data_IF_202559568856
#
_entry.id   IF_202559568856
#
_cell.length_a   1.000
_cell.length_b   1.000
_cell.length_c   1.000
_cell.angle_alpha   90.00
_cell.angle_beta   90.00
_cell.angle_gamma   90.00
#
_symmetry.space_group_name_H-M   'P 1'
#
loop_
_entity.id
_entity.type
_entity.pdbx_description
1 polymer ?
#
# COMPACT_ATOMS: atom_id res chain seq x y z
N UNK A 1 -8.68 11.10 16.77
CA UNK A 1 -9.76 11.61 16.04
C UNK A 1 -8.15 11.79 14.18
N UNK A 2 -9.07 11.13 12.90
CA UNK A 2 -8.04 11.48 12.09
C UNK A 2 -7.99 12.61 11.27
N UNK A 3 -6.93 13.37 11.22
CA UNK A 3 -6.93 14.39 10.20
C UNK A 3 -6.65 14.36 8.62
N UNK A 4 -7.34 15.51 8.00
CA UNK A 4 -7.62 15.05 6.79
C UNK A 4 -7.63 16.50 6.19
N UNK A 5 -6.94 16.96 4.97
CA UNK A 5 -6.92 18.16 4.51
C UNK A 5 -7.51 17.62 2.88
N UNK A 6 -8.33 18.64 2.69
CA UNK A 6 -8.57 19.14 1.05
C UNK A 6 -8.58 20.35 0.43
N UNK A 7 -7.70 20.25 -0.92
CA UNK A 7 -7.39 21.15 -1.69
C UNK A 7 -7.36 21.15 -2.77
N UNK A 8 -6.46 22.11 -3.88
CA UNK A 8 -5.89 21.82 -5.03
C UNK A 8 -4.68 21.52 -5.12
N UNK A 9 -3.81 20.74 -5.70
CA UNK A 9 -2.54 20.93 -6.24
C UNK A 9 -2.12 21.91 -6.95
N UNK A 10 -0.70 22.76 -6.79
CA UNK A 10 -0.72 23.50 -7.47
C UNK A 10 0.52 23.62 -8.57
N UNK A 11 -0.22 22.78 -9.71
CA UNK A 11 0.52 22.41 -10.62
C UNK A 11 -0.74 22.89 -11.78
N UNK A 12 -0.45 22.50 -12.75
CA UNK A 12 -1.40 22.21 -14.17
C UNK A 12 -2.33 21.90 -14.25
N UNK A 13 -3.34 22.06 -14.19
CA UNK A 13 -4.61 21.41 -14.46
C UNK A 13 -5.21 21.66 -12.89
N UNK A 14 -4.44 21.64 -11.78
CA UNK A 14 -5.06 21.85 -10.37
C UNK A 14 -5.87 21.04 -9.82
N UNK A 15 -5.53 19.73 -9.67
CA UNK A 15 -6.45 18.74 -9.21
C UNK A 15 -6.44 18.37 -7.98
N UNK A 16 -8.17 18.27 -7.85
CA UNK A 16 -8.21 17.71 -6.57
C UNK A 16 -7.11 17.27 -5.05
N UNK A 17 -7.12 17.26 -4.32
CA UNK A 17 -6.47 16.55 -3.26
C UNK A 17 -6.90 16.26 -2.29
N UNK A 18 -6.61 14.99 -1.70
CA UNK A 18 -6.64 14.74 -0.42
C UNK A 18 -5.46 14.22 0.57
N UNK A 19 -5.37 14.98 1.35
CA UNK A 19 -3.82 14.35 1.86
C UNK A 19 -3.95 14.61 3.72
N UNK A 20 -3.97 12.79 3.99
CA UNK A 20 -4.25 12.39 5.16
C UNK A 20 -3.08 12.64 6.25
N UNK A 21 -3.32 13.27 6.93
CA UNK A 21 -1.97 13.28 8.38
C UNK A 21 -1.89 11.84 8.86
N UNK A 22 -1.32 10.95 8.53
CA UNK A 22 -0.91 9.72 9.01
C UNK A 22 -0.45 9.57 10.50
N UNK A 23 -0.08 10.66 11.06
CA UNK A 23 0.69 10.95 12.46
C UNK A 23 -0.29 10.70 13.18
N UNK A 24 -1.94 11.81 12.85
CA UNK A 24 -2.67 11.60 13.50
C UNK A 24 -3.75 10.49 13.79
N UNK A 25 -3.08 9.45 12.44
CA UNK A 25 -4.02 7.95 12.85
C UNK A 25 -3.02 6.96 13.34
N UNK A 26 -1.46 7.65 14.20
CA UNK A 26 -0.66 6.75 14.19
C UNK A 26 -0.52 5.77 15.29
N UNK A 27 -2.12 6.15 15.86
CA UNK A 27 -2.09 5.26 17.53
C UNK A 27 -3.26 4.17 17.19
N UNK A 28 -4.05 3.70 15.81
CA UNK A 28 -4.51 2.54 15.43
C UNK A 28 -3.38 2.02 14.93
N UNK A 29 -2.14 2.19 14.88
CA UNK A 29 -1.29 1.15 13.67
C UNK A 29 -1.33 -0.44 14.39
N UNK A 30 -1.48 -0.61 15.63
CA UNK A 30 -1.40 -1.97 15.99
C UNK A 30 -2.65 -2.83 16.04
N UNK A 31 -3.86 -1.84 15.99
CA UNK A 31 -5.16 -3.37 15.55
C UNK A 31 -4.89 -3.16 13.90
N UNK A 32 -4.65 -2.16 13.28
CA UNK A 32 -3.90 -2.25 11.76
C UNK A 32 -3.22 -3.14 11.23
N UNK A 33 -2.23 -3.34 12.30
CA UNK A 33 -0.90 -4.93 12.04
C UNK A 33 -2.40 -5.75 12.04
N UNK A 34 -2.58 -6.04 13.47
CA UNK A 34 -3.84 -7.20 13.38
C UNK A 34 -4.52 -7.55 12.05
N UNK A 35 -5.39 -6.50 11.62
CA UNK A 35 -6.29 -6.54 10.47
C UNK A 35 -5.54 -7.21 9.23
N UNK A 36 -4.10 -6.73 8.59
CA UNK A 36 -3.22 -6.95 7.82
C UNK A 36 -3.03 -8.66 7.40
N UNK A 37 -2.56 -8.77 9.12
CA UNK A 37 -2.25 -10.07 9.53
C UNK A 37 -3.41 -11.29 9.08
N UNK A 38 -4.62 -10.92 10.00
CA UNK A 38 -5.64 -11.87 9.80
C UNK A 38 -5.99 -11.91 8.19
N UNK A 39 -5.77 -10.73 7.85
CA UNK A 39 -6.28 -10.32 5.61
C UNK A 39 -5.36 -11.71 4.84
N UNK A 40 -3.90 -11.37 5.09
CA UNK A 40 -3.01 -11.63 4.64
C UNK A 40 -1.50 -12.82 4.85
N UNK A 41 -1.45 -12.64 6.68
CA UNK A 41 -0.31 -13.19 7.13
C UNK A 41 0.55 -12.38 6.82
N UNK A 42 0.73 -11.20 7.06
CA UNK A 42 2.11 -10.41 6.50
C UNK A 42 2.00 -9.73 7.67
N UNK A 43 3.38 -9.83 8.28
CA UNK A 43 3.35 -9.23 9.47
C UNK A 43 4.35 -8.03 9.45
N UNK A 44 4.18 -6.77 9.92
CA UNK A 44 5.48 -5.34 9.66
C UNK A 44 6.43 -5.57 11.13
N UNK A 45 7.68 -5.52 11.06
CA UNK A 45 8.38 -5.09 11.94
C UNK A 45 8.11 -3.81 12.73
N UNK A 46 8.36 -3.53 13.90
CA UNK A 46 8.18 -2.44 14.20
C UNK A 46 9.02 -1.10 13.78
N UNK A 47 10.47 -1.58 13.86
CA UNK A 47 11.39 -0.74 13.54
C UNK A 47 11.28 0.00 11.71
N UNK A 48 10.57 -1.13 10.83
CA UNK A 48 10.43 -0.30 9.88
C UNK A 48 9.08 0.94 9.53
N UNK A 49 9.55 1.88 9.62
CA UNK A 49 8.71 2.99 10.21
C UNK A 49 8.14 3.00 8.23
N UNK A 50 8.21 3.23 7.13
CA UNK A 50 8.36 2.80 5.95
C UNK A 50 6.76 1.68 5.97
N UNK A 51 7.09 0.84 6.20
CA UNK A 51 5.81 -0.48 5.80
C UNK A 51 5.14 0.09 6.74
N UNK A 52 5.41 0.64 8.20
CA UNK A 52 4.13 1.43 8.61
C UNK A 52 3.16 2.49 8.76
N UNK A 53 4.06 3.76 8.18
CA UNK A 53 3.70 4.63 7.44
C UNK A 53 2.13 4.44 6.70
N UNK A 54 2.79 3.30 5.28
CA UNK A 54 2.12 2.50 4.37
C UNK A 54 0.73 1.86 4.60
N UNK A 55 1.03 0.89 6.14
CA UNK A 55 -0.36 0.56 6.48
C UNK A 55 -1.23 1.49 7.28
N UNK A 56 -0.83 2.52 7.73
CA UNK A 56 -1.47 3.69 8.29
C UNK A 56 -2.08 4.22 7.01
N UNK A 57 -1.27 4.56 6.70
CA UNK A 57 -2.21 5.27 5.26
C UNK A 57 -3.13 4.36 4.48
N UNK A 58 -2.80 3.21 3.49
CA UNK A 58 -3.31 2.56 2.85
C UNK A 58 -4.77 1.81 3.85
N UNK A 59 -4.85 1.95 5.45
CA UNK A 59 -6.01 1.98 6.04
C UNK A 59 -6.98 2.88 6.03
N UNK A 60 -6.61 3.93 6.46
CA UNK A 60 -6.88 5.65 6.06
C UNK A 60 -7.82 5.36 4.36
N UNK A 61 -7.48 5.13 3.33
CA UNK A 61 -8.08 5.27 2.27
C UNK A 61 -8.57 3.94 2.40
N UNK A 62 -8.24 2.92 2.31
CA UNK A 62 -9.54 1.77 2.55
C UNK A 62 -11.05 2.08 3.55
N UNK A 63 -10.21 3.07 4.61
CA UNK A 63 -11.85 3.67 5.11
C UNK A 63 -12.57 4.93 4.98
N UNK A 64 -11.84 5.33 4.15
CA UNK A 64 -12.05 6.83 3.35
C UNK A 64 -12.94 6.21 2.00
N UNK A 65 -12.24 5.31 1.44
CA UNK A 65 -13.42 4.77 0.11
C UNK A 65 -14.81 3.91 0.41
N UNK A 66 -15.01 3.07 1.97
CA UNK A 66 -15.57 2.53 2.61
C UNK A 66 -16.75 3.63 2.79
N UNK A 67 -16.39 4.89 3.87
CA UNK A 67 -18.12 5.72 4.17
C UNK A 67 -18.40 6.52 2.68
N UNK A 68 -16.87 6.87 1.42
CA UNK A 68 -17.62 7.18 -0.02
C UNK A 68 -18.85 5.84 -0.26
N UNK A 69 -18.29 4.94 -0.73
CA UNK A 69 -19.30 4.21 -1.08
C UNK A 69 -20.46 4.21 -0.52
N UNK A 70 -20.61 4.22 0.49
CA UNK A 70 -21.94 4.24 1.69
C UNK A 70 -22.48 5.32 1.06
N UNK A 71 -22.05 6.25 1.29
CA UNK A 71 -22.59 7.46 0.77
C UNK A 71 -22.72 8.03 -0.54
N UNK A 72 -22.61 7.76 -1.31
CA UNK A 72 -22.54 7.02 -3.19
C UNK A 72 -24.04 6.30 -2.99
N UNK A 73 -24.15 5.01 -2.44
CA UNK A 73 -25.23 4.14 -2.77
C UNK A 73 -24.98 3.21 -4.09
N UNK A 74 -26.29 3.27 -4.72
CA UNK A 74 -25.96 2.85 -5.81
C UNK A 74 -25.77 3.53 -7.50
N UNK A 75 -24.84 4.73 -6.53
CA UNK A 75 -24.38 5.56 -7.73
C UNK A 75 -23.25 5.54 -8.61
N UNK A 76 -22.28 5.81 -8.78
CA UNK A 76 -21.28 5.80 -9.95
C UNK A 76 -20.19 5.19 -9.41
N UNK A 77 -19.53 4.38 -10.60
CA UNK A 77 -18.38 3.14 -10.33
C UNK A 77 -17.75 3.99 -9.64
N UNK A 78 -16.58 3.58 -8.90
CA UNK A 78 -15.37 4.40 -7.84
C UNK A 78 -14.74 3.40 -8.53
N UNK A 79 -13.43 4.23 -9.33
CA UNK A 79 -12.16 3.50 -9.16
C UNK A 79 -11.00 3.75 -8.55
N UNK A 80 -10.52 3.11 -7.74
CA UNK A 80 -8.90 3.56 -6.81
C UNK A 80 -7.98 2.80 -7.72
N UNK A 81 -6.78 3.85 -8.17
CA UNK A 81 -5.59 3.54 -8.70
C UNK A 81 -4.39 3.95 -7.73
N UNK A 82 -4.13 2.49 -7.10
CA UNK A 82 -2.81 2.54 -6.40
C UNK A 82 -1.52 2.76 -7.07
N UNK A 83 -0.32 3.09 -6.66
CA UNK A 83 1.04 3.31 -7.08
C UNK A 83 2.17 2.60 -6.10
N UNK A 84 3.08 1.99 -6.76
CA UNK A 84 3.98 1.20 -5.81
C UNK A 84 3.28 0.92 -4.77
N UNK A 85 4.23 -0.46 -3.90
CA UNK A 85 3.73 -1.08 -2.78
C UNK A 85 3.79 -0.49 -1.48
N UNK A 86 4.49 1.04 -1.15
CA UNK A 86 3.67 1.99 -0.09
C UNK A 86 2.08 2.29 -0.31
N UNK A 87 1.59 2.19 -0.96
CA UNK A 87 0.11 2.63 -1.50
C UNK A 87 -0.66 1.01 -1.44
N UNK A 88 -0.12 -0.46 -1.31
CA UNK A 88 -0.14 -1.66 -1.29
C UNK A 88 -1.19 -2.06 -0.51
N UNK A 89 -1.32 -2.38 0.97
CA UNK A 89 -1.70 -1.76 1.93
C UNK A 89 -3.18 -1.45 1.70
N UNK A 90 -3.68 -0.23 1.08
CA UNK A 90 -4.92 0.29 1.01
C UNK A 90 -5.63 -0.81 -0.27
N UNK A 91 -4.87 -1.18 -1.01
CA UNK A 91 -5.61 -2.07 -1.99
C UNK A 91 -5.81 -3.62 -1.14
N UNK A 92 -5.19 -4.19 -0.89
CA UNK A 92 -5.22 -5.50 0.13
C UNK A 92 -6.57 -5.61 1.21
N UNK A 93 -6.90 -4.36 1.78
CA UNK A 93 -7.57 -3.76 2.69
C UNK A 93 -8.84 -3.51 2.22
N UNK A 94 -8.65 -3.04 1.02
CA UNK A 94 -10.08 -2.70 -0.07
C UNK A 94 -10.37 -3.46 -0.97
N UNK A 95 -9.82 -4.78 -1.09
CA UNK A 95 -10.66 -5.73 -1.37
C UNK A 95 -10.77 -6.97 -0.55
N UNK A 96 -10.17 -6.93 0.77
CA UNK A 96 -10.28 -7.72 1.82
C UNK A 96 -11.98 -7.15 2.27
N UNK A 97 -12.00 -6.60 2.29
CA UNK A 97 -13.27 -5.55 2.92
C UNK A 97 -14.64 -5.76 1.58
N UNK A 98 -14.00 -6.27 0.64
CA UNK A 98 -15.63 -5.91 -0.59
C UNK A 98 -16.22 -4.43 -0.67
N UNK A 99 -15.32 -3.67 -0.62
CA UNK A 99 -15.89 -2.73 -0.89
C UNK A 99 -16.46 -2.27 -2.51
N UNK A 100 -17.11 -1.54 -3.11
CA UNK A 100 -17.59 -2.11 -3.64
C UNK A 100 -17.15 -0.47 -4.83
N UNK A 101 -16.17 -1.01 -5.23
CA UNK A 101 -14.71 0.00 -6.51
C UNK A 101 -14.06 -0.73 -7.20
N UNK A 102 -13.69 -0.75 -8.18
CA UNK A 102 -12.40 -1.20 -8.96
C UNK A 102 -11.15 -0.62 -8.54
N UNK A 103 -10.38 -1.72 -8.56
CA UNK A 103 -8.96 -1.34 -8.34
C UNK A 103 -7.54 -1.38 -9.52
N UNK A 104 -7.19 -0.79 -9.71
CA UNK A 104 -6.11 -0.68 -10.43
C UNK A 104 -4.58 -0.83 -9.80
N UNK A 105 -3.76 -1.29 -9.95
CA UNK A 105 -1.98 -1.28 -9.45
C UNK A 105 -1.09 -0.82 -10.59
N UNK A 106 -0.41 -0.14 -10.34
CA UNK A 106 1.12 0.08 -11.25
C UNK A 106 2.05 -0.05 -10.02
N UNK A 107 2.92 -0.86 -10.45
CA UNK A 107 4.61 -0.56 -10.16
C UNK A 107 5.57 -0.16 -10.83
N UNK A 108 6.56 0.79 -10.50
CA UNK A 108 7.27 1.25 -11.47
C UNK A 108 8.71 0.50 -11.58
N UNK A 109 8.52 -0.01 -10.23
CA UNK A 109 9.59 -1.27 -10.38
C UNK A 109 9.56 -2.01 -9.23
N UNK A 110 9.92 -3.38 -9.93
CA UNK A 110 10.09 -4.08 -8.43
C UNK A 110 11.32 -4.62 -7.69
N UNK A 111 10.53 -4.52 -6.40
CA UNK A 111 11.88 -4.23 -5.14
C UNK A 111 13.16 -4.98 -5.38
N UNK A 112 12.53 -6.64 -5.67
CA UNK A 112 13.71 -7.60 -5.94
C UNK A 112 14.21 -6.92 -7.02
N UNK A 113 13.88 -6.74 -7.73
CA UNK A 113 14.61 -6.25 -9.13
C UNK A 113 15.74 -5.27 -9.15
N UNK A 114 15.21 -4.20 -8.46
CA UNK A 114 16.54 -3.01 -7.48
C UNK A 114 17.55 -3.76 -7.07
N UNK A 115 17.33 -4.95 -6.36
CA UNK A 115 18.39 -5.39 -5.39
C UNK A 115 19.05 -6.33 -6.31
N UNK A 116 18.41 -7.14 -6.59
CA UNK A 116 19.26 -8.13 -7.60
C UNK A 116 20.42 -7.75 -8.18
N UNK A 117 19.97 -6.73 -9.34
CA UNK A 117 20.34 -5.94 -10.49
C UNK A 117 22.00 -5.46 -9.99
N UNK A 118 21.37 -4.60 -8.71
CA UNK A 118 22.67 -4.20 -7.75
C UNK A 118 24.29 -5.10 -7.17
N UNK A 119 23.54 -5.89 -7.32
CA UNK A 119 24.29 -7.37 -6.65
C UNK A 119 25.53 -7.82 -7.72
N UNK A 120 25.25 -7.43 -8.42
CA UNK A 120 26.59 -7.94 -10.29
C UNK A 120 25.83 -9.51 -10.32
N UNK A 121 24.75 -9.63 -10.05
CA UNK A 121 24.26 -10.79 -10.82
C UNK A 121 23.59 -10.91 -12.42
N UNK A 122 24.24 -12.01 -13.12
CA UNK A 122 23.61 -12.40 -14.01
C UNK A 122 22.15 -12.05 -14.08
N UNK A 123 21.31 -11.60 -13.71
CA UNK A 123 19.77 -11.37 -13.35
C UNK A 123 18.42 -11.75 -14.34
N UNK A 124 18.77 -11.19 -15.62
CA UNK A 124 17.73 -11.67 -16.98
C UNK A 124 18.14 -12.60 -17.29
N UNK A 125 19.38 -13.56 -17.02
CA UNK A 125 19.89 -14.71 -17.69
C UNK A 125 19.12 -15.95 -16.55
N UNK A 126 18.64 -15.07 -15.26
CA UNK A 126 18.60 -16.84 -14.17
C UNK A 126 16.83 -15.69 -13.84
N UNK A 127 16.55 -15.14 -14.28
CA UNK A 127 15.13 -14.80 -13.68
C UNK A 127 14.51 -15.63 -13.03
N UNK A 128 14.14 -17.05 -13.55
CA UNK A 128 13.53 -17.69 -13.01
C UNK A 128 14.61 -19.07 -12.17
N UNK A 129 14.88 -18.61 -12.21
CA UNK A 129 16.19 -19.69 -10.93
C UNK A 129 16.32 -18.86 -9.74
N UNK A 130 15.88 -17.58 -9.31
CA UNK A 130 15.49 -17.17 -7.87
C UNK A 130 14.68 -17.81 -7.11
N UNK A 131 15.36 -18.05 -5.94
CA UNK A 131 14.27 -17.97 -4.61
C UNK A 131 14.10 -16.77 -4.07
N UNK A 132 12.55 -16.17 -4.44
CA UNK A 132 12.53 -14.96 -4.35
C UNK A 132 12.46 -14.66 -3.20
N UNK A 133 11.95 -15.71 -1.81
CA UNK A 133 12.31 -15.33 -0.63
C UNK A 133 12.96 -15.30 -0.08
N UNK A 134 14.02 -16.42 -0.42
CA UNK A 134 15.29 -16.34 0.27
C UNK A 134 15.90 -15.08 -0.09
N UNK A 135 16.18 -14.54 -1.72
CA UNK A 135 16.16 -13.59 -1.65
C UNK A 135 15.99 -12.37 -1.01
N UNK A 136 14.60 -12.42 -0.63
CA UNK A 136 14.13 -11.24 0.31
C UNK A 136 14.56 -11.15 1.72
N UNK A 137 14.43 -12.20 2.36
CA UNK A 137 14.69 -12.51 3.49
C UNK A 137 15.99 -12.12 3.88
N UNK A 138 17.05 -12.66 3.32
CA UNK A 138 18.57 -12.23 3.30
C UNK A 138 18.78 -10.54 3.40
N UNK A 139 18.14 -9.73 2.72
CA UNK A 139 18.26 -8.78 2.39
C UNK A 139 17.19 -8.05 3.33
N UNK A 140 16.30 -8.74 4.49
CA UNK A 140 15.56 -8.01 5.54
C UNK A 140 14.35 -7.27 4.84
N UNK A 141 13.91 -7.15 3.62
CA UNK A 141 13.09 -6.96 3.02
C UNK A 141 11.78 -7.99 2.69
N UNK A 142 11.74 -8.97 2.92
CA UNK A 142 10.68 -10.15 2.97
C UNK A 142 9.11 -9.27 3.15
N UNK A 143 8.73 -8.72 4.67
CA UNK A 143 7.99 -7.96 4.39
C UNK A 143 7.43 -6.87 3.38
N UNK A 144 8.05 -6.20 3.43
CA UNK A 144 7.74 -5.04 2.02
C UNK A 144 7.68 -5.99 0.92
N UNK A 145 8.45 -7.39 0.34
CA UNK A 145 7.97 -7.86 -0.85
C UNK A 145 7.09 -8.63 -0.72
N UNK A 146 6.16 -8.92 0.19
CA UNK A 146 4.97 -9.76 0.62
C UNK A 146 3.45 -8.44 0.01
N UNK A 147 3.68 -7.00 0.32
CA UNK A 147 3.08 -6.16 0.15
C UNK A 147 3.15 -5.70 -0.83
#
# INVERSE_FOLDING_TARGET
DCQVHFGHWLIEGSPYVILFDIASAAWNLERWKGDLWQTCNIGLPYHDREANDSLILGSLIAWFFKELTDNLGDKPNVICHFHEWQAGPGLILSRSRKIPMATVFTTHATLLGRYLCAGNTDFYNNLGRFNIDKEAGERQIYHRYCL
#
